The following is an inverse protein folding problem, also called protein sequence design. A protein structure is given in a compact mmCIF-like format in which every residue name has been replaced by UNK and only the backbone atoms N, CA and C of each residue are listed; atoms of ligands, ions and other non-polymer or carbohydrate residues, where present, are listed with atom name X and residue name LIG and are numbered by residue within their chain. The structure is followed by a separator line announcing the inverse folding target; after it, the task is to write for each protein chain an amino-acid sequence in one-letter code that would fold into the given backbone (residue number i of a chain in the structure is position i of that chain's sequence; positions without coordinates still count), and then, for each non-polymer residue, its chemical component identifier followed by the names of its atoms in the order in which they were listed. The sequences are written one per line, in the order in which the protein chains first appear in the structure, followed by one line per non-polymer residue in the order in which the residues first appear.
data_IF_407086470612
#
_entry.id   IF_407086470612
#
_cell.length_a   1.000
_cell.length_b   1.000
_cell.length_c   1.000
_cell.angle_alpha   90.00
_cell.angle_beta   90.00
_cell.angle_gamma   90.00
#
_symmetry.space_group_name_H-M   'P 1'
#
loop_
_entity.id
_entity.type
_entity.pdbx_description
1 polymer ?
#
# COMPACT_ATOMS: atom_id res chain seq x y z
N UNK A 1 6.38 12.03 -24.54
CA UNK A 1 6.51 11.90 -23.15
C UNK A 1 5.83 10.28 -23.01
N UNK A 2 6.05 9.31 -21.98
CA UNK A 2 5.87 8.58 -21.49
C UNK A 2 4.52 8.93 -20.45
N UNK A 3 3.56 8.61 -20.53
CA UNK A 3 2.22 8.35 -19.83
C UNK A 3 2.91 8.06 -18.21
N UNK A 4 3.22 8.50 -17.38
CA UNK A 4 3.67 7.96 -16.16
C UNK A 4 2.35 6.69 -15.71
N UNK A 5 2.63 5.13 -15.43
CA UNK A 5 2.09 4.64 -14.88
C UNK A 5 1.59 4.73 -13.93
N UNK A 6 0.31 5.01 -13.43
CA UNK A 6 -0.47 4.51 -12.01
C UNK A 6 -0.33 2.74 -11.55
N UNK A 7 -0.07 3.32 -10.36
CA UNK A 7 0.26 1.51 -9.75
C UNK A 7 -0.43 1.47 -8.49
N UNK A 8 -0.88 0.41 -8.23
CA UNK A 8 -1.76 -0.42 -7.13
C UNK A 8 -1.91 -1.48 -6.67
N UNK A 9 -1.88 -1.72 -5.41
CA UNK A 9 -2.03 -2.97 -4.61
C UNK A 9 -2.48 -2.89 -3.76
N UNK A 10 -3.21 -3.98 -3.44
CA UNK A 10 -4.67 -4.50 -2.47
C UNK A 10 -3.97 -5.92 -1.88
N UNK A 11 -4.28 -5.54 -0.74
CA UNK A 11 -3.12 -6.90 0.01
C UNK A 11 -4.50 -6.84 1.31
N UNK A 12 -4.76 -8.71 1.78
CA UNK A 12 -5.19 -8.87 2.83
C UNK A 12 -4.56 -9.84 4.03
N UNK A 13 -4.55 -9.44 5.26
CA UNK A 13 -3.99 -11.05 5.63
C UNK A 13 -5.31 -11.46 6.77
N UNK A 14 -5.43 -12.45 6.70
CA UNK A 14 -6.39 -13.33 7.79
C UNK A 14 -6.28 -14.62 8.21
N UNK A 15 -6.26 -14.55 9.64
CA UNK A 15 -5.80 -15.63 10.13
C UNK A 15 -7.38 -15.84 11.30
N UNK A 16 -8.35 -16.52 11.64
CA UNK A 16 -9.43 -16.22 12.55
C UNK A 16 -8.56 -17.06 14.21
N UNK A 17 -7.81 -17.92 13.87
CA UNK A 17 -7.31 -18.77 14.63
C UNK A 17 -5.91 -17.67 15.86
N UNK A 18 -5.64 -16.21 14.84
CA UNK A 18 -4.94 -15.48 16.07
C UNK A 18 -5.78 -13.68 15.80
N UNK A 19 -7.04 -14.03 15.30
CA UNK A 19 -7.98 -12.94 15.52
C UNK A 19 -6.98 -11.59 14.61
N UNK A 20 -6.65 -12.41 13.46
CA UNK A 20 -5.96 -11.62 12.60
C UNK A 20 -7.15 -11.21 11.42
N UNK A 21 -7.66 -10.36 11.10
CA UNK A 21 -8.28 -9.88 9.54
C UNK A 21 -8.00 -7.97 9.43
N UNK A 22 -6.84 -7.91 8.57
CA UNK A 22 -6.59 -6.91 8.35
C UNK A 22 -6.73 -6.73 6.28
N UNK A 23 -6.95 -5.34 5.82
CA UNK A 23 -7.07 -5.41 4.80
C UNK A 23 -5.64 -4.10 4.72
N UNK A 24 -5.38 -3.81 3.28
CA UNK A 24 -4.03 -2.95 2.89
C UNK A 24 -3.88 -2.52 1.85
N UNK A 25 -3.94 -1.28 1.16
CA UNK A 25 -4.15 -0.76 -0.05
C UNK A 25 -2.76 0.23 -0.23
N UNK A 26 -2.17 0.43 -1.18
CA UNK A 26 -1.13 1.43 -2.06
C UNK A 26 -1.62 1.85 -2.96
N UNK A 27 -1.71 2.65 -3.19
CA UNK A 27 -1.51 3.22 -4.50
C UNK A 27 -0.26 4.59 -4.93
N UNK A 28 -0.04 4.67 -5.87
CA UNK A 28 0.68 5.51 -6.66
C UNK A 28 0.55 6.34 -8.15
N UNK A 29 0.37 7.49 -7.36
CA UNK A 29 -0.37 8.07 -9.09
C UNK A 29 -0.14 9.61 -9.30
N UNK A 30 0.46 9.80 -10.64
CA UNK A 30 0.97 10.66 -11.04
C UNK A 30 0.05 11.58 -11.90
N UNK A 31 -0.13 13.04 -11.20
CA UNK A 31 -1.01 13.98 -11.64
C UNK A 31 -0.36 14.48 -13.56
N UNK A 32 -1.56 15.47 -14.04
CA UNK A 32 -1.31 16.25 -14.66
C UNK A 32 -0.03 17.04 -14.86
N UNK A 33 0.44 17.42 -13.67
CA UNK A 33 1.74 18.43 -13.72
C UNK A 33 2.94 17.67 -13.61
N UNK A 34 3.13 16.40 -13.52
CA UNK A 34 3.95 15.68 -12.89
C UNK A 34 4.35 15.10 -10.95
N UNK A 35 3.35 15.60 -10.26
CA UNK A 35 3.75 15.88 -9.49
C UNK A 35 3.45 14.11 -9.13
N UNK A 36 3.72 13.67 -8.14
CA UNK A 36 3.22 12.03 -7.96
C UNK A 36 3.11 11.71 -6.21
N UNK A 37 1.73 11.12 -5.74
CA UNK A 37 1.33 10.74 -4.90
C UNK A 37 1.80 9.59 -4.60
N UNK A 38 1.90 8.97 -3.21
CA UNK A 38 1.91 7.59 -2.54
C UNK A 38 0.50 7.92 -1.90
N UNK A 39 -0.58 7.25 -2.25
CA UNK A 39 -1.29 6.88 -0.85
C UNK A 39 -1.64 5.53 -0.39
N UNK A 40 -1.58 5.45 1.01
CA UNK A 40 -1.98 4.20 1.63
C UNK A 40 -2.92 4.24 2.30
N UNK A 41 -4.07 2.68 2.46
CA UNK A 41 -4.89 2.66 3.26
C UNK A 41 -4.93 1.44 4.23
N UNK A 42 -5.06 1.05 5.45
CA UNK A 42 -5.02 0.11 6.27
C UNK A 42 -6.23 0.09 7.23
N UNK A 43 -6.44 -1.05 7.80
CA UNK A 43 -7.71 -1.36 8.46
C UNK A 43 -7.66 -2.94 9.08
N UNK A 44 -8.56 -2.83 9.70
CA UNK A 44 -9.22 -4.29 10.05
C UNK A 44 -9.97 -4.63 8.99
N UNK A 45 -10.22 -5.46 8.54
CA UNK A 45 -11.28 -5.98 7.42
C UNK A 45 -12.88 -5.35 8.24
N UNK A 46 -13.74 -4.64 7.17
CA UNK A 46 -15.13 -4.27 7.92
C UNK A 46 -15.03 -3.00 8.84
N UNK A 47 -14.10 -2.02 8.91
CA UNK A 47 -13.87 -1.14 9.48
C UNK A 47 -13.67 0.22 8.48
N UNK A 48 -13.76 1.44 9.01
CA UNK A 48 -13.35 2.32 8.19
C UNK A 48 -11.67 2.31 7.71
N UNK A 49 -10.60 2.41 8.91
CA UNK A 49 -9.56 2.06 8.53
C UNK A 49 -8.93 3.63 8.91
N UNK A 50 -7.18 3.99 8.53
CA UNK A 50 -6.82 4.96 8.25
C UNK A 50 -6.17 4.87 6.92
N UNK A 51 -5.69 6.13 6.72
CA UNK A 51 -5.19 6.64 5.39
C UNK A 51 -4.33 7.62 5.40
N UNK A 52 -3.42 7.49 4.60
CA UNK A 52 -2.22 8.90 4.40
C UNK A 52 -1.87 8.74 2.98
N UNK A 53 -1.99 10.15 3.13
CA UNK A 53 -1.47 10.48 1.03
C UNK A 53 -0.22 11.28 1.47
N UNK A 54 1.04 10.85 0.29
CA UNK A 54 2.24 11.39 0.28
C UNK A 54 2.48 12.49 -0.55
N UNK A 55 2.95 13.60 -1.35
CA UNK A 55 2.77 14.24 -2.39
C UNK A 55 4.48 14.22 -2.99
N UNK A 56 5.07 13.90 -3.77
CA UNK A 56 6.33 14.29 -4.27
C UNK A 56 6.50 14.59 -6.06
N UNK A 57 7.26 16.00 -5.95
CA UNK A 57 7.36 16.68 -6.99
C UNK A 57 8.36 15.59 -8.21
N UNK A 58 8.45 14.29 -7.83
CA UNK A 58 9.65 13.65 -8.59
C UNK A 58 9.19 11.78 -8.36
N UNK A 59 8.60 11.20 -9.57
CA UNK A 59 7.73 10.04 -9.45
C UNK A 59 9.70 8.82 -8.80
N UNK A 60 10.82 8.88 -8.83
CA UNK A 60 11.49 8.20 -8.34
C UNK A 60 11.37 7.98 -7.04
N UNK A 61 11.50 9.51 -6.51
CA UNK A 61 10.81 9.39 -4.84
C UNK A 61 9.74 8.94 -4.78
N UNK A 62 9.15 8.96 -4.84
CA UNK A 62 7.75 8.15 -4.72
C UNK A 62 7.66 6.39 -5.32
N UNK A 63 8.40 6.18 -6.24
CA UNK A 63 8.93 4.65 -5.98
C UNK A 63 9.55 4.28 -5.32
N UNK A 64 10.70 4.69 -4.75
CA UNK A 64 10.87 4.61 -3.65
C UNK A 64 10.58 3.81 -2.21
N UNK A 65 9.80 4.92 -2.03
CA UNK A 65 8.84 4.75 -1.06
C UNK A 65 7.52 4.03 -1.03
N UNK A 66 6.76 3.86 -1.90
CA UNK A 66 6.53 2.38 -2.79
C UNK A 66 7.10 0.89 -2.61
N UNK A 67 8.24 1.19 -3.02
CA UNK A 67 9.25 -0.18 -2.51
C UNK A 67 9.01 -0.47 -1.15
N UNK A 68 9.75 0.77 -0.69
CA UNK A 68 9.60 0.72 1.12
C UNK A 68 8.14 -0.31 1.83
N UNK A 69 7.31 0.59 1.41
CA UNK A 69 6.56 -0.13 1.82
C UNK A 69 6.06 -1.33 2.03
N UNK A 70 6.44 -1.75 0.30
CA UNK A 70 6.22 -3.62 -0.02
C UNK A 70 6.87 -4.35 0.39
N UNK A 71 8.15 -4.17 0.90
CA UNK A 71 9.18 -4.54 2.02
C UNK A 71 8.27 -4.75 2.99
N UNK A 72 8.30 -3.90 3.79
CA UNK A 72 7.92 -3.40 5.15
C UNK A 72 6.34 -4.80 5.49
N UNK A 73 5.53 -4.73 3.78
CA UNK A 73 4.33 -5.68 4.21
C UNK A 73 4.36 -7.36 3.64
N UNK A 74 5.05 -7.32 2.86
CA UNK A 74 6.24 -8.92 2.59
C UNK A 74 6.64 -9.34 4.15
N UNK A 75 7.25 -8.52 4.63
CA UNK A 75 7.66 -8.97 6.30
C UNK A 75 7.08 -9.30 7.47
N UNK A 76 5.50 -8.36 7.24
CA UNK A 76 4.61 -8.22 8.23
C UNK A 76 4.32 -9.70 8.72
N UNK A 77 4.80 -11.03 8.07
CA UNK A 77 5.04 -12.61 8.73
C UNK A 77 5.33 -12.16 10.17
N UNK A 78 6.53 -11.97 9.91
CA UNK A 78 7.54 -11.54 11.14
C UNK A 78 6.61 -10.84 12.56
N UNK A 79 5.47 -9.76 12.37
CA UNK A 79 4.90 -9.05 13.48
C UNK A 79 3.41 -9.43 13.65
N UNK A 80 2.80 -10.06 12.47
CA UNK A 80 1.70 -10.39 13.27
C UNK A 80 0.75 -11.81 13.17
N UNK A 81 1.93 -12.48 12.67
CA UNK A 81 1.85 -14.30 12.25
C UNK A 81 1.65 -14.70 11.18
N UNK A 82 1.00 -13.45 10.33
CA UNK A 82 0.48 -13.77 8.85
C UNK A 82 0.67 -12.63 7.65
N UNK A 83 0.77 -14.23 6.66
CA UNK A 83 1.30 -13.22 5.80
C UNK A 83 0.02 -12.47 4.45
N UNK A 84 0.19 -11.00 4.32
CA UNK A 84 -0.17 -10.38 3.08
C UNK A 84 -0.41 -11.21 2.25
N UNK A 85 -1.54 -11.45 1.48
CA UNK A 85 -1.87 -12.11 0.46
C UNK A 85 -2.43 -10.64 -0.50
N UNK A 86 -2.03 -11.00 -2.00
CA UNK A 86 -2.67 -9.78 -2.82
C UNK A 86 -3.85 -10.33 -3.23
N UNK A 87 -4.70 -9.36 -3.13
CA UNK A 87 -6.12 -9.70 -3.67
C UNK A 87 -6.59 -8.76 -4.90
N UNK A 88 -7.44 -9.47 -5.66
CA UNK A 88 -8.26 -8.64 -6.93
C UNK A 88 -9.14 -7.92 -6.76
#
# INVERSE_FOLDING_TARGET
METPKNQSWHWQAIDPSRNVARDYHLWVETDLFGWTTVERRWGRIGTKGQGVTTSFPDRRQADTIAQQIRIRRESAFKRIGVRYQAVE
#
